data_IF_339281727419
#
_entry.id   IF_339281727419
#
_cell.length_a   1.000
_cell.length_b   1.000
_cell.length_c   1.000
_cell.angle_alpha   90.00
_cell.angle_beta   90.00
_cell.angle_gamma   90.00
#
_symmetry.space_group_name_H-M   'P 1'
#
loop_
_entity.id
_entity.type
_entity.pdbx_description
1 polymer ?
#
# COMPACT_ATOMS: atom_id res chain seq x y z
N UNK A 1 -5.61 18.63 -17.44
CA UNK A 1 -5.93 18.28 -16.16
C UNK A 1 -7.16 19.78 -15.65
N UNK A 2 -6.68 21.16 -15.74
CA UNK A 2 -7.57 22.18 -15.30
C UNK A 2 -8.83 22.09 -15.87
N UNK A 3 -9.20 21.96 -17.40
CA UNK A 3 -10.31 21.64 -18.03
C UNK A 3 -11.52 20.31 -17.76
N UNK A 4 -10.96 19.51 -16.97
CA UNK A 4 -11.61 18.17 -17.16
C UNK A 4 -12.04 18.73 -15.10
N UNK A 5 -11.01 19.53 -14.52
CA UNK A 5 -11.55 19.57 -13.10
C UNK A 5 -12.63 20.96 -13.17
N UNK A 6 -12.20 21.48 -14.07
CA UNK A 6 -13.41 22.76 -13.57
C UNK A 6 -14.90 22.29 -14.50
N UNK A 7 -14.39 20.85 -15.27
CA UNK A 7 -16.46 20.18 -15.33
C UNK A 7 -16.65 19.53 -14.25
N UNK A 8 -15.68 18.61 -13.99
CA UNK A 8 -16.39 17.79 -12.56
C UNK A 8 -16.33 17.79 -11.53
N UNK A 9 -15.60 19.19 -10.85
CA UNK A 9 -15.26 19.91 -9.33
C UNK A 9 -16.75 20.18 -9.13
N UNK A 10 -17.80 21.52 -9.83
CA UNK A 10 -19.36 20.93 -9.12
C UNK A 10 -20.12 19.84 -9.12
N UNK A 11 -19.75 18.74 -9.61
CA UNK A 11 -20.95 17.59 -8.87
C UNK A 11 -20.18 16.64 -8.02
N UNK A 12 -18.96 17.25 -7.43
CA UNK A 12 -18.03 16.75 -6.56
C UNK A 12 -17.94 17.52 -4.98
N UNK A 13 -18.61 19.34 -5.31
CA UNK A 13 -18.56 20.11 -4.49
C UNK A 13 -19.33 20.37 -4.22
N UNK A 14 -20.02 21.17 -3.24
CA UNK A 14 -21.44 21.79 -2.76
C UNK A 14 -21.50 22.78 -3.81
N UNK A 15 -23.40 22.26 -4.03
CA UNK A 15 -23.61 23.59 -5.32
C UNK A 15 -24.21 24.23 -4.66
N UNK A 16 -23.70 26.06 -5.05
CA UNK A 16 -23.75 27.28 -4.24
C UNK A 16 -25.66 27.73 -4.82
N UNK A 17 -26.19 27.33 -5.87
CA UNK A 17 -27.67 27.34 -6.51
C UNK A 17 -28.54 26.16 -5.98
N UNK A 18 -28.68 26.34 -4.68
CA UNK A 18 -30.65 25.37 -4.20
C UNK A 18 -31.41 26.38 -4.65
N UNK A 19 -31.88 26.67 -5.99
CA UNK A 19 -33.28 27.58 -5.72
C UNK A 19 -34.60 26.57 -5.92
N UNK A 20 -34.25 25.26 -6.35
CA UNK A 20 -35.24 23.90 -6.09
C UNK A 20 -34.75 22.78 -4.93
N UNK A 21 -35.32 22.45 -4.54
CA UNK A 21 -35.34 20.70 -3.61
C UNK A 21 -36.10 19.98 -4.84
N UNK A 22 -35.69 19.25 -5.75
CA UNK A 22 -36.21 18.36 -5.72
C UNK A 22 -35.03 17.04 -6.17
N UNK A 23 -35.77 16.00 -6.72
CA UNK A 23 -35.05 14.83 -6.61
C UNK A 23 -33.57 15.16 -7.78
N UNK A 24 -33.45 15.67 -8.47
CA UNK A 24 -32.74 15.56 -9.64
C UNK A 24 -31.67 16.59 -9.79
N UNK A 25 -31.21 17.27 -8.35
CA UNK A 25 -30.83 19.02 -8.18
C UNK A 25 -29.67 18.26 -8.18
N UNK A 26 -29.25 16.49 -7.37
CA UNK A 26 -27.87 16.48 -7.24
C UNK A 26 -27.86 15.53 -8.64
N UNK A 27 -26.54 16.09 -9.21
CA UNK A 27 -26.30 15.45 -10.20
C UNK A 27 -25.41 14.16 -10.11
N UNK A 28 -24.52 13.87 -9.08
CA UNK A 28 -24.08 12.59 -8.38
C UNK A 28 -24.84 11.67 -8.06
N UNK A 29 -25.85 11.62 -7.14
CA UNK A 29 -27.10 11.18 -7.08
C UNK A 29 -27.95 10.16 -8.31
N UNK A 30 -28.33 11.11 -9.52
CA UNK A 30 -28.51 11.12 -10.92
C UNK A 30 -27.62 10.15 -11.27
N UNK A 31 -26.52 10.23 -11.71
CA UNK A 31 -25.55 9.38 -11.75
C UNK A 31 -24.76 8.10 -11.09
N UNK A 32 -25.53 7.90 -9.97
CA UNK A 32 -25.50 7.24 -8.94
C UNK A 32 -26.67 5.98 -9.34
N UNK A 33 -27.66 6.73 -9.22
CA UNK A 33 -28.66 5.77 -9.81
C UNK A 33 -28.34 5.40 -11.43
N UNK A 34 -28.28 5.46 -12.26
CA UNK A 34 -27.72 5.21 -13.75
C UNK A 34 -26.75 4.02 -13.28
N UNK A 35 -26.00 4.40 -12.89
CA UNK A 35 -24.53 3.59 -12.68
C UNK A 35 -24.95 2.86 -12.05
N UNK A 36 -25.84 2.28 -10.97
CA UNK A 36 -26.01 1.12 -10.55
C UNK A 36 -27.24 0.13 -11.28
N UNK A 37 -27.74 0.49 -12.52
CA UNK A 37 -28.23 -0.24 -13.46
C UNK A 37 -27.72 -1.16 -14.64
N UNK A 38 -27.85 -2.55 -14.48
CA UNK A 38 -27.27 -3.60 -14.77
C UNK A 38 -28.13 -3.09 -16.73
N UNK A 39 -27.77 -4.28 -17.62
CA UNK A 39 -28.41 -4.50 -19.07
C UNK A 39 -29.67 -5.08 -18.64
N UNK A 40 -30.08 -5.87 -17.93
CA UNK A 40 -30.95 -6.71 -17.20
C UNK A 40 -32.60 -5.73 -16.97
N UNK A 41 -32.30 -4.08 -16.49
CA UNK A 41 -32.39 -3.63 -16.02
C UNK A 41 -32.83 -3.06 -14.29
N UNK A 42 -32.16 -4.57 -14.03
CA UNK A 42 -31.98 -4.57 -12.13
C UNK A 42 -31.07 -3.80 -11.83
N UNK A 43 -30.86 -3.55 -10.63
CA UNK A 43 -29.57 -3.29 -9.64
C UNK A 43 -28.72 -3.67 -8.99
N UNK A 44 -27.36 -3.16 -9.33
CA UNK A 44 -26.27 -3.52 -8.59
C UNK A 44 -26.21 -3.96 -7.03
N UNK A 45 -26.02 -5.33 -6.75
CA UNK A 45 -26.02 -5.07 -5.09
C UNK A 45 -24.93 -4.72 -4.15
N UNK A 46 -25.60 -4.48 -3.41
CA UNK A 46 -24.25 -3.61 -2.22
C UNK A 46 -23.40 -3.54 -2.48
N UNK A 47 -22.78 -5.09 -1.97
CA UNK A 47 -21.38 -5.28 -2.74
C UNK A 47 -20.67 -4.72 -3.49
N UNK A 48 -21.65 -4.90 -4.80
CA UNK A 48 -21.06 -4.01 -5.48
C UNK A 48 -20.82 -2.42 -5.85
N UNK A 49 -21.86 -1.77 -4.75
CA UNK A 49 -21.88 -0.42 -4.99
C UNK A 49 -20.58 -0.21 -3.92
N UNK A 50 -20.43 -0.56 -2.67
CA UNK A 50 -19.13 -0.23 -1.71
C UNK A 50 -18.37 0.30 -2.26
N UNK A 51 -17.52 -0.46 -3.60
CA UNK A 51 -16.25 0.55 -4.21
C UNK A 51 -16.23 1.49 -4.97
N UNK A 52 -17.32 1.23 -5.52
CA UNK A 52 -17.58 2.70 -6.64
C UNK A 52 -17.85 4.03 -5.89
N UNK A 53 -18.69 4.13 -4.45
CA UNK A 53 -18.99 5.01 -3.66
C UNK A 53 -17.32 5.50 -2.81
N UNK A 54 -16.57 4.09 -2.45
CA UNK A 54 -15.36 4.65 -1.64
C UNK A 54 -14.66 5.82 -2.84
N UNK A 55 -14.80 5.01 -3.97
CA UNK A 55 -13.72 5.87 -5.20
C UNK A 55 -14.53 7.15 -5.12
N UNK A 56 -15.64 7.34 -5.37
CA UNK A 56 -16.07 8.70 -5.53
C UNK A 56 -16.37 9.79 -4.14
N UNK A 57 -15.96 8.72 -3.30
CA UNK A 57 -15.24 9.36 -1.43
C UNK A 57 -13.77 10.34 -2.02
N UNK A 58 -12.98 9.18 -2.29
CA UNK A 58 -11.95 10.10 -2.66
C UNK A 58 -11.52 10.70 -3.70
N UNK A 59 -12.60 10.67 -4.63
CA UNK A 59 -12.57 11.75 -6.06
C UNK A 59 -13.50 13.04 -5.23
N UNK A 60 -14.42 13.06 -4.41
CA UNK A 60 -14.19 14.47 -3.63
C UNK A 60 -13.06 15.00 -2.59
N UNK A 61 -12.95 14.12 -1.92
CA UNK A 61 -11.71 15.12 -1.65
C UNK A 61 -10.31 15.37 -2.28
N UNK A 62 -10.19 14.84 -3.19
CA UNK A 62 -9.10 15.05 -4.41
C UNK A 62 -9.32 16.10 -5.07
N UNK A 63 -10.87 16.55 -5.37
CA UNK A 63 -11.27 17.47 -6.38
C UNK A 63 -11.11 18.88 -5.23
N UNK A 64 -11.61 18.62 -3.85
CA UNK A 64 -11.39 19.45 -2.83
C UNK A 64 -9.62 20.28 -3.20
N UNK A 65 -8.91 19.02 -2.49
CA UNK A 65 -7.51 19.36 -2.43
C UNK A 65 -7.06 20.36 -3.79
N UNK A 66 -7.18 19.60 -4.91
CA UNK A 66 -6.76 20.46 -6.02
C UNK A 66 -7.41 21.67 -6.32
N UNK A 67 -9.02 22.18 -5.88
CA UNK A 67 -9.10 23.41 -6.24
C UNK A 67 -8.59 24.23 -5.27
N UNK A 68 -8.83 23.61 -3.96
CA UNK A 68 -7.82 24.70 -2.99
C UNK A 68 -6.53 24.96 -3.08
N UNK A 69 -5.76 24.43 -3.77
CA UNK A 69 -4.43 24.32 -4.61
C UNK A 69 -4.56 25.45 -5.58
N UNK A 70 -5.72 25.66 -6.50
CA UNK A 70 -5.58 26.56 -7.69
C UNK A 70 -6.23 27.75 -7.39
N UNK A 71 -7.02 27.92 -5.93
CA UNK A 71 -7.47 28.71 -5.51
C UNK A 71 -6.48 29.74 -4.44
N UNK A 72 -5.25 29.25 -4.00
CA UNK A 72 -4.32 29.32 -3.12
C UNK A 72 -4.20 31.16 -3.10
N UNK A 73 -3.87 31.72 -4.34
CA UNK A 73 -3.97 32.81 -4.37
C UNK A 73 -4.79 34.03 -3.97
N UNK A 74 -5.90 33.39 -3.46
CA UNK A 74 -7.06 34.18 -2.81
C UNK A 74 -6.99 33.99 -1.12
N UNK A 75 -6.06 33.20 -0.80
CA UNK A 75 -5.66 32.71 0.46
C UNK A 75 -4.66 33.64 0.73
N UNK A 76 -3.75 34.32 0.09
CA UNK A 76 -2.70 35.02 0.11
C UNK A 76 -1.47 34.29 -0.07
N UNK A 77 -1.67 33.12 -0.83
CA UNK A 77 -0.56 31.84 -0.95
C UNK A 77 -0.44 31.17 0.30
N UNK A 78 -1.56 31.57 1.18
CA UNK A 78 -1.26 30.27 2.22
C UNK A 78 -2.27 29.38 2.14
N UNK A 79 -1.29 27.96 2.00
CA UNK A 79 -2.34 26.68 1.37
C UNK A 79 -2.88 26.39 2.54
N UNK A 80 -2.84 26.53 3.86
CA UNK A 80 -3.17 25.55 4.97
C UNK A 80 -4.68 26.08 4.96
N UNK A 81 -4.62 27.71 4.72
CA UNK A 81 -6.07 27.96 4.83
C UNK A 81 -6.85 28.20 3.67
N UNK A 82 -6.46 27.84 2.44
CA UNK A 82 -7.24 27.45 1.60
C UNK A 82 -7.73 26.42 1.55
N UNK A 83 -6.91 24.87 1.87
CA UNK A 83 -7.48 23.52 2.15
C UNK A 83 -8.55 23.55 3.33
N UNK A 84 -8.01 24.00 4.32
CA UNK A 84 -9.15 24.48 5.53
C UNK A 84 -10.32 24.95 5.04
N UNK A 85 -10.61 26.28 4.36
CA UNK A 85 -11.58 26.48 4.08
C UNK A 85 -12.36 25.94 3.26
N UNK A 86 -12.17 25.16 2.22
CA UNK A 86 -12.58 24.29 0.69
C UNK A 86 -13.08 22.83 1.72
N UNK A 87 -12.50 22.54 2.69
CA UNK A 87 -12.50 21.65 3.76
C UNK A 87 -13.92 21.52 4.51
N UNK A 88 -13.76 22.74 4.82
CA UNK A 88 -15.34 23.31 5.58
C UNK A 88 -16.22 23.29 4.96
N UNK A 89 -16.00 23.93 3.68
CA UNK A 89 -17.58 23.45 2.89
C UNK A 89 -18.08 22.47 1.95
N UNK A 90 -16.84 21.74 1.94
CA UNK A 90 -17.19 20.68 0.80
C UNK A 90 -17.23 19.19 2.06
N UNK A 91 -16.79 19.09 2.86
CA UNK A 91 -16.42 17.84 3.54
C UNK A 91 -17.05 18.09 5.12
N UNK A 92 -17.17 19.01 5.63
CA UNK A 92 -17.91 19.15 7.00
C UNK A 92 -19.24 18.80 7.53
N UNK A 93 -18.95 17.45 8.06
CA UNK A 93 -20.24 16.88 8.97
C UNK A 93 -21.36 17.49 8.99
N UNK A 94 -22.72 17.41 8.10
CA UNK A 94 -23.85 18.02 8.95
C UNK A 94 -23.91 18.90 7.72
N UNK A 95 -23.36 19.73 6.48
CA UNK A 95 -23.47 20.32 5.70
C UNK A 95 -23.93 19.55 4.18
N UNK A 96 -25.63 19.47 4.02
CA UNK A 96 -25.67 18.84 2.60
C UNK A 96 -25.10 18.89 1.34
N UNK A 97 -23.59 17.99 0.92
CA UNK A 97 -22.72 18.09 0.09
C UNK A 97 -22.84 17.02 -0.51
N UNK A 98 -22.42 16.73 -1.61
CA UNK A 98 -22.36 15.21 -2.68
C UNK A 98 -21.30 14.47 -1.82
N UNK A 99 -20.25 14.98 -0.82
CA UNK A 99 -19.35 14.25 0.18
C UNK A 99 -20.39 13.70 1.19
N UNK A 100 -21.23 14.40 1.90
CA UNK A 100 -21.76 13.87 2.86
C UNK A 100 -22.61 12.68 2.68
N UNK A 101 -23.12 13.16 1.54
CA UNK A 101 -24.24 12.00 0.85
C UNK A 101 -23.62 10.52 0.49
N UNK A 102 -22.56 10.71 -0.25
CA UNK A 102 -21.58 9.32 -0.35
C UNK A 102 -21.49 8.84 1.11
N UNK A 103 -20.85 9.65 2.15
CA UNK A 103 -20.84 8.99 3.43
C UNK A 103 -22.09 8.14 3.82
N UNK A 104 -23.00 8.70 3.66
CA UNK A 104 -24.30 8.29 4.39
C UNK A 104 -25.04 6.89 3.42
N UNK A 105 -24.68 7.22 2.04
CA UNK A 105 -24.83 5.87 1.36
C UNK A 105 -23.72 5.12 1.59
N UNK A 106 -22.35 4.79 1.80
CA UNK A 106 -21.36 4.31 2.20
C UNK A 106 -21.52 3.84 3.40
N UNK A 107 -21.72 3.82 4.43
CA UNK A 107 -22.74 3.54 5.74
C UNK A 107 -24.01 2.88 5.40
N UNK A 108 -24.96 3.00 4.92
CA UNK A 108 -26.16 2.01 3.84
C UNK A 108 -25.83 0.87 3.54
N UNK A 109 -25.36 1.16 2.57
CA UNK A 109 -24.56 -0.14 1.10
C UNK A 109 -23.94 -0.93 2.63
N UNK A 110 -22.52 -0.09 2.99
CA UNK A 110 -21.91 -1.08 3.98
C UNK A 110 -22.72 -2.43 4.95
N UNK A 111 -23.50 -1.68 5.38
CA UNK A 111 -24.53 -2.72 6.22
C UNK A 111 -25.46 -3.54 5.51
N UNK A 112 -25.79 -3.18 4.47
CA UNK A 112 -26.36 -3.88 3.31
C UNK A 112 -25.21 -5.28 2.89
N UNK A 113 -24.34 -4.93 2.42
CA UNK A 113 -23.35 -5.76 1.86
C UNK A 113 -23.11 -6.32 3.17
N UNK A 114 -22.57 -6.47 4.31
CA UNK A 114 -22.37 -6.99 5.52
C UNK A 114 -23.57 -8.49 5.29
N UNK A 115 -24.30 -8.20 5.58
CA UNK A 115 -25.89 -8.50 5.70
C UNK A 115 -26.23 -9.70 4.73
N UNK A 116 -25.64 -9.05 3.42
CA UNK A 116 -25.81 -10.27 1.97
C UNK A 116 -25.48 -11.29 2.16
N UNK A 117 -26.20 -12.30 1.73
CA UNK A 117 -25.85 -14.11 1.71
C UNK A 117 -24.93 -13.98 0.79
N UNK A 118 -23.62 -14.04 0.54
CA UNK A 118 -22.58 -14.41 -0.72
C UNK A 118 -22.13 -15.95 -0.48
N UNK A 119 -22.30 -16.61 -1.93
CA UNK A 119 -21.80 -17.96 -1.80
C UNK A 119 -20.02 -18.15 -1.33
N UNK A 120 -19.88 -19.26 -0.14
CA UNK A 120 -18.44 -19.30 0.29
C UNK A 120 -17.81 -19.35 -0.83
N UNK A 121 -16.81 -18.06 -0.38
CA UNK A 121 -15.69 -18.25 -1.35
C UNK A 121 -14.56 -18.88 -0.86
N UNK A 122 -14.53 -19.71 -0.27
CA UNK A 122 -13.69 -20.82 0.02
C UNK A 122 -14.62 -22.04 0.86
N UNK A 123 -14.46 -23.14 0.43
CA UNK A 123 -14.60 -24.54 0.80
C UNK A 123 -12.93 -25.25 1.08
N UNK A 124 -13.40 -25.65 2.20
CA UNK A 124 -11.91 -26.67 3.07
C UNK A 124 -12.53 -27.67 2.88
N UNK A 125 -11.18 -29.12 2.56
CA UNK A 125 -11.52 -30.66 2.71
C UNK A 125 -11.85 -30.96 4.21
N UNK A 126 -12.46 -32.11 4.48
CA UNK A 126 -12.78 -32.60 5.37
C UNK A 126 -11.11 -32.66 6.21
N UNK A 127 -9.98 -33.35 5.57
CA UNK A 127 -8.39 -33.25 5.82
C UNK A 127 -8.06 -32.36 5.96
N UNK A 128 -8.87 -30.99 5.89
CA UNK A 128 -7.51 -29.33 5.47
C UNK A 128 -6.44 -29.65 4.94
N UNK A 129 -6.45 -30.17 3.64
CA UNK A 129 -5.45 -30.25 2.86
C UNK A 129 -5.94 -29.96 1.45
N UNK A 130 -6.97 -29.81 1.31
CA UNK A 130 -7.22 -28.72 -0.28
C UNK A 130 -8.11 -27.49 0.45
N UNK A 131 -7.88 -26.40 -0.48
CA UNK A 131 -8.54 -25.57 -0.08
C UNK A 131 -9.15 -24.74 -1.22
N UNK A 132 -10.33 -24.24 -2.06
CA UNK A 132 -10.81 -24.13 -2.68
C UNK A 132 -11.31 -22.60 -2.70
N UNK A 133 -10.67 -21.33 -3.23
CA UNK A 133 -11.14 -20.66 -3.60
C UNK A 133 -11.71 -19.98 -4.76
N UNK A 134 -12.94 -19.21 -4.80
CA UNK A 134 -13.71 -18.68 -5.83
C UNK A 134 -12.80 -19.80 -7.06
N UNK A 135 -13.40 -21.28 -6.85
CA UNK A 135 -13.38 -22.09 -7.61
C UNK A 135 -12.07 -22.70 -8.25
N UNK A 136 -10.69 -22.04 -7.59
CA UNK A 136 -9.26 -22.58 -7.57
C UNK A 136 -8.80 -23.38 -5.93
N UNK A 137 -8.40 -24.59 -6.97
CA UNK A 137 -8.24 -25.47 -5.73
C UNK A 137 -6.77 -25.28 -5.78
N UNK A 138 -6.19 -25.09 -4.32
CA UNK A 138 -5.03 -25.06 -3.99
C UNK A 138 -4.43 -26.23 -3.08
N UNK A 139 -3.46 -27.00 -3.06
CA UNK A 139 -3.29 -28.18 -2.30
C UNK A 139 -1.85 -27.68 -1.57
N UNK A 140 -2.19 -27.86 -0.31
CA UNK A 140 -1.34 -27.90 1.43
C UNK A 140 0.08 -27.78 0.87
N UNK A 141 0.09 -29.33 0.35
CA UNK A 141 1.59 -29.53 -0.12
C UNK A 141 2.20 -28.98 -1.03
N UNK A 142 1.73 -28.30 -2.49
CA UNK A 142 2.31 -27.47 -3.33
C UNK A 142 2.52 -26.26 -2.72
N UNK A 143 1.47 -25.56 -2.23
CA UNK A 143 1.79 -24.71 -1.23
C UNK A 143 3.63 -24.88 -0.18
N UNK A 144 3.59 -25.85 0.16
CA UNK A 144 4.63 -26.21 1.26
C UNK A 144 6.07 -26.65 0.34
N UNK A 145 6.02 -26.94 -1.09
CA UNK A 145 6.57 -27.30 -1.80
C UNK A 145 7.05 -25.85 -2.62
N UNK A 146 6.09 -24.63 -3.04
CA UNK A 146 6.00 -24.00 -3.33
C UNK A 146 7.13 -23.08 -2.48
N UNK A 147 6.98 -22.54 -1.41
CA UNK A 147 6.97 -21.93 -0.10
C UNK A 147 8.98 -22.28 0.05
N UNK A 148 9.29 -24.26 0.06
CA UNK A 148 10.65 -24.40 0.36
C UNK A 148 11.19 -23.77 -1.31
N UNK A 149 10.95 -24.53 -2.22
CA UNK A 149 11.62 -23.48 -3.12
C UNK A 149 11.56 -22.14 -3.62
N UNK A 150 10.77 -21.19 -3.03
CA UNK A 150 11.28 -19.89 -3.21
C UNK A 150 11.89 -19.85 -2.29
N UNK A 151 12.37 -20.13 -1.18
CA UNK A 151 13.40 -20.31 -0.07
C UNK A 151 15.03 -20.44 -1.00
N UNK A 152 14.83 -21.78 -1.10
CA UNK A 152 16.11 -22.47 -1.84
C UNK A 152 16.66 -21.64 -3.13
N UNK A 153 15.70 -20.99 -4.08
CA UNK A 153 15.53 -19.88 -5.11
C UNK A 153 16.67 -18.68 -4.46
N UNK A 154 15.94 -18.45 -3.43
CA UNK A 154 16.23 -16.88 -2.68
C UNK A 154 18.14 -16.90 -2.54
N UNK A 155 18.20 -18.14 -1.89
CA UNK A 155 19.21 -18.37 -1.30
C UNK A 155 20.65 -18.81 -2.11
N UNK A 156 20.23 -18.93 -3.60
CA UNK A 156 21.13 -19.03 -4.78
C UNK A 156 21.21 -17.85 -5.26
N UNK A 157 20.29 -16.82 -5.08
CA UNK A 157 19.98 -15.25 -5.78
C UNK A 157 20.92 -14.84 -4.57
N UNK A 158 20.84 -14.56 -3.55
CA UNK A 158 21.77 -14.01 -2.63
C UNK A 158 23.01 -14.82 -2.52
N UNK A 159 23.73 -15.88 -2.80
CA UNK A 159 24.89 -16.14 -3.12
C UNK A 159 25.11 -16.04 -4.33
N UNK A 160 24.47 -15.87 -5.34
CA UNK A 160 24.91 -14.90 -6.58
C UNK A 160 25.24 -13.67 -6.54
N UNK A 161 24.42 -12.84 -5.20
CA UNK A 161 24.81 -11.78 -5.47
C UNK A 161 26.10 -11.36 -4.47
N UNK A 162 26.39 -12.17 -3.37
CA UNK A 162 27.42 -12.06 -2.64
C UNK A 162 28.45 -12.99 -3.56
N UNK A 163 28.46 -13.33 -5.19
CA UNK A 163 29.85 -13.60 -5.68
C UNK A 163 30.19 -14.94 -5.35
N UNK A 164 28.98 -15.75 -4.62
CA UNK A 164 29.79 -17.15 -4.29
C UNK A 164 30.73 -17.06 -2.76
N UNK A 165 30.83 -15.73 -2.19
CA UNK A 165 31.51 -15.83 -0.91
C UNK A 165 30.37 -15.70 0.30
N UNK A 166 30.87 -16.49 1.57
CA UNK A 166 29.91 -16.91 2.61
C UNK A 166 29.82 -15.58 3.55
N UNK A 167 28.63 -15.05 3.28
CA UNK A 167 28.58 -13.75 4.24
C UNK A 167 27.89 -14.52 5.52
N UNK A 168 28.08 -14.70 6.55
CA UNK A 168 27.45 -15.05 7.39
C UNK A 168 26.08 -13.83 7.89
N UNK A 169 25.26 -14.33 7.90
CA UNK A 169 23.84 -13.61 8.17
C UNK A 169 23.38 -13.98 9.44
N UNK A 170 24.04 -13.60 10.82
CA UNK A 170 23.16 -14.07 12.09
C UNK A 170 22.77 -13.30 13.02
N UNK A 171 22.07 -13.62 13.57
CA UNK A 171 21.26 -12.84 14.52
C UNK A 171 21.93 -12.88 15.79
N UNK A 172 22.96 -12.12 16.29
CA UNK A 172 23.61 -12.23 17.60
C UNK A 172 22.97 -12.59 18.78
N UNK A 173 23.09 -13.34 19.95
CA UNK A 173 22.63 -14.07 21.08
C UNK A 173 22.14 -12.99 21.29
N UNK A 174 22.49 -12.11 21.48
CA UNK A 174 21.86 -10.87 22.48
C UNK A 174 22.10 -9.53 21.48
N UNK A 175 21.19 -9.03 20.97
CA UNK A 175 20.73 -7.54 20.46
C UNK A 175 19.79 -7.34 21.52
N UNK A 176 20.39 -5.95 22.39
CA UNK A 176 19.72 -5.19 23.19
C UNK A 176 18.86 -4.24 23.06
N UNK A 177 17.46 -4.65 23.07
CA UNK A 177 16.48 -3.95 22.36
C UNK A 177 15.55 -3.02 23.48
N UNK A 178 15.55 -1.67 23.49
CA UNK A 178 14.57 -1.03 24.50
C UNK A 178 13.29 -0.97 24.04
N UNK A 179 12.40 -1.98 24.40
CA UNK A 179 11.08 -2.07 24.24
C UNK A 179 9.93 -0.80 24.97
N UNK A 180 10.47 0.03 25.57
CA UNK A 180 10.44 1.09 26.35
C UNK A 180 10.17 2.28 25.16
N UNK A 181 10.75 2.60 24.18
CA UNK A 181 11.00 3.72 23.33
C UNK A 181 10.03 3.74 22.41
N UNK A 182 9.33 4.77 22.53
CA UNK A 182 8.42 5.16 20.98
C UNK A 182 9.09 6.05 20.11
N UNK A 183 10.25 6.20 20.44
CA UNK A 183 10.81 7.50 19.36
C UNK A 183 10.42 6.75 17.67
N UNK A 184 10.19 7.96 16.92
CA UNK A 184 9.36 7.40 15.46
C UNK A 184 11.04 6.66 15.25
N UNK A 185 11.31 6.17 13.93
CA UNK A 185 12.13 5.35 13.31
C UNK A 185 13.58 4.47 14.38
N UNK A 186 13.38 4.34 15.64
CA UNK A 186 13.68 3.71 16.42
C UNK A 186 13.35 2.30 16.16
N UNK A 187 14.46 1.19 16.04
CA UNK A 187 14.75 -0.07 15.53
C UNK A 187 15.82 -0.85 15.92
N UNK A 188 15.63 -2.38 16.68
CA UNK A 188 16.31 -2.91 17.29
C UNK A 188 17.28 -3.32 16.30
N UNK A 189 17.29 -3.81 14.94
CA UNK A 189 18.04 -3.86 14.03
C UNK A 189 19.63 -2.51 14.10
N UNK A 190 19.24 -1.54 14.32
CA UNK A 190 20.30 -0.63 14.74
C UNK A 190 21.01 -0.61 15.80
N UNK A 191 20.77 -1.87 16.61
CA UNK A 191 21.54 -1.89 18.05
C UNK A 191 22.28 -3.00 18.64
N UNK A 192 22.57 -3.91 16.92
CA UNK A 192 23.73 -5.33 16.77
C UNK A 192 24.40 -4.93 15.61
N UNK A 193 25.45 -5.72 15.61
CA UNK A 193 26.18 -5.65 14.26
C UNK A 193 26.01 -7.46 14.24
N UNK A 194 25.01 -7.63 12.46
CA UNK A 194 24.37 -9.06 12.14
C UNK A 194 25.37 -9.27 10.84
N UNK A 195 26.54 -8.12 10.91
CA UNK A 195 27.10 -8.71 9.56
C UNK A 195 28.29 -7.32 9.54
N UNK A 196 28.99 -7.84 8.55
CA UNK A 196 30.16 -6.77 9.21
C UNK A 196 30.00 -5.45 7.74
N UNK A 197 30.14 -4.78 8.45
CA UNK A 197 29.02 -2.66 7.79
C UNK A 197 29.70 -3.29 6.32
N UNK A 198 29.14 -2.67 4.97
CA UNK A 198 29.08 -2.56 3.65
C UNK A 198 29.54 -3.60 3.63
N UNK A 199 29.65 -4.57 4.08
CA UNK A 199 30.55 -6.49 3.10
C UNK A 199 29.80 -6.86 2.08
N UNK A 200 28.63 -6.17 1.59
CA UNK A 200 28.08 -6.39 0.32
C UNK A 200 28.97 -5.38 -0.86
N UNK A 201 29.13 -3.79 -0.07
CA UNK A 201 29.54 -3.17 -1.11
C UNK A 201 30.88 -3.75 -1.74
N UNK A 202 32.42 -4.00 -0.31
CA UNK A 202 33.17 -4.36 -0.94
C UNK A 202 33.34 -5.56 -1.65
N UNK A 203 32.38 -6.65 -1.26
CA UNK A 203 32.65 -7.34 -1.90
C UNK A 203 32.14 -7.13 -4.04
N UNK A 204 30.99 -6.48 -4.14
CA UNK A 204 30.43 -5.98 -5.43
C UNK A 204 31.78 -4.77 -6.20
N UNK A 205 32.82 -4.08 -5.13
CA UNK A 205 33.61 -3.20 -5.57
C UNK A 205 34.90 -3.87 -5.73
N UNK A 206 35.39 -5.05 -5.09
CA UNK A 206 36.10 -5.68 -5.80
C UNK A 206 36.18 -7.05 -7.00
N UNK A 207 35.43 -7.37 -7.15
CA UNK A 207 35.02 -8.00 -8.12
C UNK A 207 35.33 -7.26 -9.37
N UNK A 208 36.33 -7.78 -10.19
CA UNK A 208 36.68 -7.24 -11.24
C UNK A 208 35.87 -7.45 -12.52
N UNK A 209 35.08 -8.44 -12.95
CA UNK A 209 34.24 -9.22 -13.34
C UNK A 209 33.13 -8.09 -13.95
N UNK A 210 32.42 -7.50 -12.04
CA UNK A 210 31.53 -6.72 -12.92
C UNK A 210 31.53 -5.06 -13.22
N UNK A 211 32.64 -4.81 -12.75
CA UNK A 211 33.48 -3.41 -13.00
C UNK A 211 32.66 -2.99 -12.62
N UNK A 212 32.06 -2.24 -11.41
CA UNK A 212 30.62 -1.45 -11.10
C UNK A 212 31.24 -0.30 -10.78
N UNK A 213 32.49 0.26 -10.43
CA UNK A 213 33.10 1.50 -10.65
C UNK A 213 34.32 1.65 -11.13
N UNK A 214 34.97 1.14 -11.78
CA UNK A 214 35.92 1.57 -12.58
C UNK A 214 36.82 2.73 -12.48
N UNK A 215 37.99 3.12 -12.40
CA UNK A 215 38.42 4.17 -12.31
C UNK A 215 38.93 4.90 -13.85
N UNK A 216 38.42 5.87 -14.07
CA UNK A 216 39.15 6.45 -15.23
C UNK A 216 40.83 6.89 -15.42
N UNK A 217 40.79 6.91 -16.88
CA UNK A 217 42.05 7.23 -16.81
C UNK A 217 43.09 8.88 -16.07
N UNK A 218 41.71 9.68 -15.52
CA UNK A 218 42.06 10.61 -14.44
C UNK A 218 41.84 10.64 -13.19
N UNK A 219 41.57 9.58 -13.06
CA UNK A 219 41.71 8.51 -11.50
C UNK A 219 40.83 9.41 -10.68
N UNK A 220 39.72 9.50 -11.75
CA UNK A 220 37.92 9.75 -10.89
C UNK A 220 37.69 8.28 -11.16
N UNK A 221 36.47 8.45 -10.32
CA UNK A 221 35.48 6.98 -9.97
C UNK A 221 34.60 7.44 -10.59
N UNK A 222 34.40 6.10 -11.76
CA UNK A 222 32.95 6.55 -12.53
C UNK A 222 31.83 5.25 -12.80
N UNK A 223 31.08 5.45 -12.11
CA UNK A 223 29.88 4.33 -12.13
C UNK A 223 29.48 4.04 -12.91
N UNK A 224 29.28 2.24 -13.13
CA UNK A 224 28.76 1.55 -14.75
C UNK A 224 27.19 2.11 -14.38
N UNK A 225 26.28 2.57 -14.68
CA UNK A 225 24.94 2.33 -14.45
C UNK A 225 24.34 0.99 -15.10
N UNK A 226 24.88 0.64 -16.13
CA UNK A 226 24.36 -1.31 -16.58
C UNK A 226 24.11 -1.64 -15.06
N UNK A 227 25.53 -2.31 -14.44
CA UNK A 227 26.09 -2.77 -13.35
C UNK A 227 25.45 -2.83 -12.05
N UNK A 228 25.38 -1.33 -11.72
CA UNK A 228 24.20 -0.80 -10.74
C UNK A 228 22.82 -1.58 -11.09
N UNK A 229 22.26 -0.85 -12.38
CA UNK A 229 21.17 -1.48 -12.66
C UNK A 229 20.72 -2.83 -12.02
N UNK A 230 21.69 -4.15 -12.87
CA UNK A 230 21.70 -5.14 -12.08
C UNK A 230 21.88 -5.82 -10.89
N UNK A 231 22.77 -4.96 -10.12
CA UNK A 231 22.97 -5.29 -8.71
C UNK A 231 21.19 -4.79 -8.39
N UNK A 232 21.26 -3.45 -8.52
CA UNK A 232 19.62 -2.59 -7.85
C UNK A 232 18.57 -4.26 -8.35
N UNK A 233 18.25 -4.65 -9.17
CA UNK A 233 17.44 -5.36 -9.75
C UNK A 233 17.00 -6.50 -8.78
N UNK A 234 19.30 -7.40 -8.61
CA UNK A 234 18.94 -8.39 -7.44
C UNK A 234 18.55 -8.20 -6.64
N UNK A 235 18.59 -7.22 -5.72
CA UNK A 235 18.20 -6.66 -4.69
C UNK A 235 16.78 -6.78 -4.41
N UNK A 236 16.26 -6.17 -5.54
CA UNK A 236 14.86 -5.76 -5.13
C UNK A 236 13.88 -6.92 -5.16
N UNK A 237 14.52 -8.18 -5.96
CA UNK A 237 13.92 -9.08 -6.65
C UNK A 237 14.09 -10.28 -4.82
N UNK A 238 15.46 -9.95 -4.43
CA UNK A 238 15.71 -11.19 -3.54
C UNK A 238 14.93 -10.28 -1.74
N UNK A 239 14.67 -8.70 -2.00
CA UNK A 239 13.74 -8.36 -0.98
C UNK A 239 12.24 -8.88 -1.25
N UNK A 240 11.71 -8.78 -2.69
CA UNK A 240 10.52 -9.17 -3.05
C UNK A 240 10.01 -10.70 -2.40
N UNK A 241 11.29 -11.50 -2.71
CA UNK A 241 11.18 -13.30 -2.45
C UNK A 241 11.10 -13.22 -0.68
N UNK A 242 12.44 -12.40 0.12
CA UNK A 242 12.55 -12.56 1.53
C UNK A 242 10.86 -11.87 2.41
N UNK A 243 10.32 -10.85 1.34
CA UNK A 243 9.10 -10.42 2.04
C UNK A 243 7.97 -11.55 1.99
N UNK A 244 7.91 -11.76 0.73
CA UNK A 244 6.89 -13.19 0.95
C UNK A 244 6.97 -14.08 2.04
N UNK A 245 8.38 -14.92 1.73
CA UNK A 245 8.82 -16.08 3.01
C UNK A 245 8.38 -15.51 4.40
N UNK A 246 8.86 -14.03 5.02
CA UNK A 246 8.87 -13.21 5.98
C UNK A 246 7.01 -13.24 6.33
N UNK A 247 6.47 -13.49 5.58
CA UNK A 247 5.46 -13.05 5.27
C UNK A 247 3.62 -14.36 5.56
N UNK A 248 4.82 -15.47 5.30
CA UNK A 248 4.14 -16.90 4.84
C UNK A 248 4.33 -17.89 6.26
N UNK A 249 6.09 -17.26 6.65
CA UNK A 249 6.38 -18.25 7.50
C UNK A 249 6.32 -17.78 8.93
N UNK A 250 6.06 -16.72 9.31
CA UNK A 250 6.34 -15.42 10.89
C UNK A 250 4.99 -15.54 11.20
N UNK A 251 4.01 -15.63 10.37
CA UNK A 251 2.33 -16.14 10.71
C UNK A 251 1.71 -14.70 10.40
N UNK A 252 0.99 -14.25 10.98
CA UNK A 252 0.44 -12.80 11.01
C UNK A 252 1.24 -11.89 11.76
N UNK A 253 1.41 -10.25 11.41
CA UNK A 253 0.08 -10.12 10.81
C UNK A 253 0.26 -9.85 9.44
N UNK A 254 -1.26 -9.30 8.44
CA UNK A 254 -1.33 -9.51 7.44
C UNK A 254 -0.85 -8.63 6.05
N UNK A 255 -0.07 -7.70 6.43
CA UNK A 255 0.21 -6.72 6.09
C UNK A 255 1.92 -5.91 5.88
N UNK A 256 2.04 -5.73 5.07
CA UNK A 256 3.82 -5.39 5.20
C UNK A 256 3.93 -4.10 6.20
N UNK A 257 3.49 -3.45 5.95
CA UNK A 257 3.44 -2.32 6.92
C UNK A 257 3.31 -2.52 8.45
N UNK A 258 2.49 -3.54 8.89
CA UNK A 258 2.22 -3.78 9.97
C UNK A 258 3.12 -5.04 10.31
N UNK A 259 3.80 -5.67 9.80
CA UNK A 259 4.94 -6.62 9.58
C UNK A 259 6.00 -5.63 10.02
N UNK A 260 6.57 -4.52 9.57
CA UNK A 260 8.12 -3.99 9.90
C UNK A 260 7.54 -2.92 10.90
N UNK A 261 5.87 -1.68 11.36
CA UNK A 261 5.72 -1.21 12.18
C UNK A 261 5.64 -2.28 13.52
N UNK A 262 5.45 -3.56 13.39
CA UNK A 262 5.34 -4.13 14.68
C UNK A 262 6.45 -4.79 15.23
N UNK A 263 6.85 -5.62 14.33
CA UNK A 263 8.56 -6.23 14.78
C UNK A 263 9.64 -5.91 14.46
N UNK A 264 9.96 -4.63 13.94
CA UNK A 264 10.97 -4.25 13.32
C UNK A 264 11.66 -2.71 13.55
N UNK A 265 10.55 -1.53 13.63
CA UNK A 265 11.05 -0.24 13.32
C UNK A 265 8.99 0.60 14.05
N UNK A 266 9.98 1.69 14.58
CA UNK A 266 8.52 2.30 15.24
C UNK A 266 8.50 3.57 13.87
N UNK A 267 6.98 3.17 13.72
CA UNK A 267 6.35 4.48 12.47
C UNK A 267 6.09 5.23 13.06
N UNK A 268 4.27 4.80 12.27
CA UNK A 268 3.04 5.78 12.66
C UNK A 268 2.48 5.52 14.05
N UNK A 269 2.73 4.18 13.78
CA UNK A 269 2.46 3.34 15.28
C UNK A 269 3.69 3.12 16.20
N UNK A 270 4.17 3.00 17.25
CA UNK A 270 4.84 1.80 18.13
C UNK A 270 4.96 0.65 17.89
N UNK A 271 6.04 0.37 17.47
CA UNK A 271 6.44 -1.45 17.79
C UNK A 271 5.32 -2.26 19.20
N UNK A 272 4.75 -3.20 18.77
CA UNK A 272 3.93 -3.60 19.52
C UNK A 272 4.43 -5.43 19.98
N UNK A 273 5.38 -5.81 19.28
CA UNK A 273 5.65 -7.35 19.44
C UNK A 273 7.34 -7.54 19.27
N UNK A 274 6.99 -7.74 20.58
CA UNK A 274 8.69 -8.16 21.38
C UNK A 274 9.10 -9.89 21.02
N UNK A 275 10.65 -9.77 21.13
CA UNK A 275 10.93 -11.28 20.91
C UNK A 275 11.47 -11.16 22.32
N UNK A 276 10.82 -12.37 22.45
CA UNK A 276 11.78 -12.93 23.65
C UNK A 276 12.78 -14.40 23.26
#
# INVERSE_FOLDING_TARGET
VAVFHEFIYPFLSRSIDSTSDNKWSSALECFLAVYSLLPDGIHKRASDMTQPLAMLEYHCRGATLYEAHRQQSEFGNDLFKSVTHYCLDNLHPGTLTPFTTLIDYQRFISSLAYSETNAPSITISDDATRFAYKGKLLQLGDLTCGVRRLFEDTQKKMSALFRGQVVHLEIPDHVPDDMTNIERDYSWLNNGAFTEPGILWKILTEDKTLRLCPVDPSGSLMWNPGAMNEVMEACGQINKSLAVLCHILAGQPARATEFVDLKIRNSTSPRGLFRD
#
